data_IF_948458562788
#
_entry.id   IF_948458562788
#
_cell.length_a   1.000
_cell.length_b   1.000
_cell.length_c   1.000
_cell.angle_alpha   90.00
_cell.angle_beta   90.00
_cell.angle_gamma   90.00
#
_symmetry.space_group_name_H-M   'P 1'
#
loop_
_entity.id
_entity.type
_entity.pdbx_description
1 polymer ?
#
# COMPACT_ATOMS: atom_id res chain seq x y z
N UNK A 1 35.94 8.38 25.61
CA UNK A 1 37.31 7.79 26.22
C UNK A 1 37.48 6.03 26.62
N UNK A 2 38.27 5.99 25.47
CA UNK A 2 38.71 4.88 25.12
C UNK A 2 40.22 4.85 25.31
N UNK A 3 40.73 3.26 25.71
CA UNK A 3 42.42 3.41 26.10
C UNK A 3 43.26 4.13 27.49
N UNK A 4 42.24 4.04 28.50
CA UNK A 4 42.93 3.96 29.61
C UNK A 4 43.83 2.98 30.21
N UNK A 5 45.44 3.15 30.47
CA UNK A 5 46.05 2.08 31.13
C UNK A 5 45.16 1.19 32.30
N UNK A 6 45.32 -0.22 31.78
CA UNK A 6 44.60 -0.55 33.46
C UNK A 6 45.30 -0.46 34.39
N UNK A 7 44.99 -0.33 35.68
CA UNK A 7 45.28 -0.10 36.60
C UNK A 7 46.70 -1.43 37.44
N UNK A 8 47.97 -1.06 37.84
CA UNK A 8 48.78 -2.18 38.20
C UNK A 8 47.88 -3.10 39.31
N UNK A 9 48.34 -4.56 38.63
CA UNK A 9 48.29 -5.60 39.66
C UNK A 9 49.01 -5.81 41.20
N UNK A 10 48.80 -4.64 41.86
CA UNK A 10 49.50 -4.32 42.94
C UNK A 10 48.49 -5.64 44.01
N UNK A 11 49.58 -5.95 44.69
CA UNK A 11 49.35 -7.40 45.92
C UNK A 11 49.26 -6.11 47.45
N UNK A 12 48.02 -5.77 47.73
CA UNK A 12 47.55 -5.16 49.14
C UNK A 12 47.86 -6.00 50.18
N UNK A 13 48.07 -7.28 49.82
CA UNK A 13 47.82 -8.05 51.73
C UNK A 13 48.64 -7.79 52.49
N UNK A 14 50.23 -6.84 52.12
CA UNK A 14 51.18 -6.15 53.13
C UNK A 14 51.59 -5.24 53.64
N UNK A 15 50.35 -3.85 53.00
CA UNK A 15 50.40 -2.76 52.85
C UNK A 15 50.26 -2.37 54.37
N UNK A 16 51.76 -1.95 54.99
CA UNK A 16 51.13 -1.14 56.15
C UNK A 16 50.45 0.31 55.91
N UNK A 17 49.18 -0.06 56.07
CA UNK A 17 48.43 0.94 55.90
C UNK A 17 49.49 2.25 57.66
N UNK A 18 49.77 2.70 57.22
CA UNK A 18 50.58 3.83 58.13
C UNK A 18 49.10 3.95 59.13
N UNK A 19 49.93 3.31 60.85
CA UNK A 19 49.04 3.93 61.84
C UNK A 19 48.69 5.47 61.64
N UNK A 20 47.99 6.29 60.96
CA UNK A 20 47.46 7.04 61.77
C UNK A 20 45.55 6.47 62.00
N UNK A 21 46.19 5.78 63.45
CA UNK A 21 44.88 6.18 64.07
C UNK A 21 44.25 7.49 63.46
N UNK A 22 42.31 7.54 63.47
CA UNK A 22 42.48 9.07 63.09
C UNK A 22 42.86 9.69 64.47
N UNK A 23 43.78 10.81 64.27
CA UNK A 23 43.68 11.82 65.17
C UNK A 23 42.22 12.05 65.98
N UNK A 24 41.96 12.27 67.23
CA UNK A 24 40.91 12.37 67.57
C UNK A 24 40.05 13.51 67.40
N UNK A 25 40.54 14.55 66.23
CA UNK A 25 39.63 15.13 65.25
C UNK A 25 39.73 14.82 64.55
N UNK A 26 39.96 14.13 63.80
CA UNK A 26 39.70 13.08 61.90
C UNK A 26 37.95 12.70 63.12
N UNK A 27 38.11 12.26 63.60
CA UNK A 27 37.12 10.61 64.38
C UNK A 27 35.72 12.00 64.49
N UNK A 28 36.01 13.34 65.13
CA UNK A 28 34.81 14.16 65.41
C UNK A 28 34.21 14.60 63.91
N UNK A 29 35.46 15.15 63.15
CA UNK A 29 35.02 15.51 61.73
C UNK A 29 34.38 14.86 60.94
N UNK A 30 34.54 13.31 60.87
CA UNK A 30 33.82 12.36 60.68
C UNK A 30 32.24 11.70 61.00
N UNK A 31 32.30 12.14 62.31
CA UNK A 31 30.64 12.18 63.13
C UNK A 31 29.93 13.53 62.63
N UNK A 32 30.73 13.90 62.69
CA UNK A 32 30.11 15.81 61.98
C UNK A 32 29.49 15.97 61.23
N UNK A 33 30.37 15.43 59.82
CA UNK A 33 29.77 14.88 58.52
C UNK A 33 28.76 13.56 58.59
N UNK A 34 28.87 13.12 59.05
CA UNK A 34 27.87 12.09 58.84
C UNK A 34 26.76 12.13 59.80
N UNK A 35 26.30 13.13 60.27
CA UNK A 35 24.91 13.76 61.05
C UNK A 35 24.47 15.25 59.94
N UNK A 36 25.52 15.69 59.16
CA UNK A 36 24.95 16.68 58.23
C UNK A 36 24.54 15.39 57.07
N UNK A 37 24.97 14.33 56.67
CA UNK A 37 24.79 13.73 55.68
C UNK A 37 23.35 13.26 56.06
N UNK A 38 22.83 12.47 57.77
CA UNK A 38 21.39 12.10 57.99
C UNK A 38 20.58 13.24 57.70
N UNK A 39 20.79 14.21 58.66
CA UNK A 39 20.36 15.41 58.62
C UNK A 39 19.56 16.25 57.49
N UNK A 40 20.83 16.57 56.45
CA UNK A 40 20.46 17.66 55.50
C UNK A 40 21.00 16.80 54.17
N UNK A 41 21.39 15.87 54.00
CA UNK A 41 21.84 15.48 52.46
C UNK A 41 20.47 14.42 52.34
N UNK A 42 20.89 13.47 52.85
CA UNK A 42 19.58 12.50 52.70
C UNK A 42 17.82 13.11 52.37
N UNK A 43 17.72 13.51 53.09
CA UNK A 43 16.38 14.06 53.40
C UNK A 43 15.93 14.97 51.80
N UNK A 44 16.87 15.96 51.71
CA UNK A 44 17.18 16.54 49.66
C UNK A 44 17.22 15.98 49.38
N UNK A 45 17.78 14.30 48.88
CA UNK A 45 17.75 13.74 48.12
C UNK A 45 16.39 12.80 48.05
N UNK A 46 16.07 12.18 48.77
CA UNK A 46 14.73 11.75 48.95
C UNK A 46 13.70 12.31 48.51
N UNK A 47 13.39 14.09 49.00
CA UNK A 47 12.59 14.86 48.11
C UNK A 47 12.80 14.69 47.11
N UNK A 48 13.48 15.54 46.22
CA UNK A 48 14.43 15.41 44.83
C UNK A 48 13.73 14.57 43.91
N UNK A 49 14.05 12.91 44.66
CA UNK A 49 14.00 11.98 44.05
C UNK A 49 12.29 11.81 43.99
N UNK A 50 11.17 11.86 44.93
CA UNK A 50 9.88 12.19 45.23
C UNK A 50 9.47 13.23 44.06
N UNK A 51 10.20 14.09 44.02
CA UNK A 51 9.41 15.54 42.89
C UNK A 51 9.97 15.18 41.41
N UNK A 52 10.53 14.49 41.43
CA UNK A 52 11.16 13.49 40.07
C UNK A 52 10.28 12.54 39.27
N UNK A 53 9.72 11.47 40.45
CA UNK A 53 8.90 10.86 40.50
C UNK A 53 7.37 11.08 40.18
N UNK A 54 7.14 12.13 40.87
CA UNK A 54 5.94 12.83 40.59
C UNK A 54 5.34 13.41 39.71
N UNK A 55 6.49 14.31 38.77
CA UNK A 55 6.48 15.04 37.74
C UNK A 55 6.38 13.92 36.75
N UNK A 56 7.35 12.93 36.51
CA UNK A 56 7.62 11.34 35.74
C UNK A 56 6.08 10.78 35.29
N UNK A 57 5.09 10.48 36.96
CA UNK A 57 4.31 9.82 36.96
C UNK A 57 2.90 11.15 36.64
N UNK A 58 3.18 12.24 36.86
CA UNK A 58 2.22 13.45 36.04
C UNK A 58 1.81 13.15 34.73
N UNK A 59 2.87 13.46 34.07
CA UNK A 59 3.26 13.49 32.07
C UNK A 59 3.10 11.71 31.58
N UNK A 60 3.16 10.82 32.08
CA UNK A 60 2.73 9.23 32.11
C UNK A 60 1.32 9.03 32.15
N UNK A 61 1.08 9.75 33.26
CA UNK A 61 -0.78 9.39 33.68
C UNK A 61 -1.35 10.06 32.37
N UNK A 62 -1.06 11.35 32.04
CA UNK A 62 -1.64 11.96 30.87
C UNK A 62 -1.13 11.56 29.40
N UNK A 63 0.11 10.97 29.30
CA UNK A 63 -0.02 10.59 27.72
C UNK A 63 -0.64 9.04 27.64
N UNK A 64 -0.33 8.47 28.69
CA UNK A 64 -0.50 6.90 28.49
C UNK A 64 -1.73 6.49 29.91
N UNK A 65 -3.21 6.02 28.83
CA UNK A 65 -3.96 5.17 29.58
C UNK A 65 -3.93 3.70 29.46
N UNK A 66 -3.68 3.07 30.92
CA UNK A 66 -3.35 2.01 31.48
C UNK A 66 -5.61 1.70 31.57
N UNK A 67 -5.47 0.84 30.36
CA UNK A 67 -6.44 0.05 30.41
C UNK A 67 -6.88 -1.55 31.24
N UNK A 68 -7.32 -1.42 32.25
CA UNK A 68 -7.69 -3.41 32.74
C UNK A 68 -8.57 -3.92 31.73
N UNK A 69 -8.30 -5.31 31.48
CA UNK A 69 -9.03 -5.37 30.53
C UNK A 69 -9.77 -7.20 31.38
N UNK A 70 -10.62 -6.78 31.10
CA UNK A 70 -11.94 -8.16 31.99
C UNK A 70 -11.68 -9.30 31.83
N UNK A 71 -11.62 -10.22 32.54
CA UNK A 71 -11.41 -11.78 32.34
C UNK A 71 -12.24 -11.67 31.01
N UNK A 72 -11.62 -12.76 29.99
CA UNK A 72 -12.26 -12.57 28.66
C UNK A 72 -12.12 -12.25 27.43
N UNK A 73 -11.45 -10.97 27.77
CA UNK A 73 -11.48 -9.83 26.89
C UNK A 73 -9.82 -10.41 26.02
N UNK A 74 -9.76 -10.37 24.29
CA UNK A 74 -8.69 -10.74 23.87
C UNK A 74 -7.31 -10.69 24.20
N UNK A 75 -6.57 -11.34 24.64
CA UNK A 75 -5.02 -11.43 25.64
C UNK A 75 -4.30 -10.92 24.45
N UNK A 76 -4.58 -11.08 23.54
CA UNK A 76 -3.25 -10.27 22.30
C UNK A 76 -3.89 -9.19 20.96
N UNK A 77 -3.23 -8.48 20.77
CA UNK A 77 -4.16 -7.98 19.23
C UNK A 77 -4.10 -9.02 17.86
N UNK A 78 -3.03 -10.11 17.78
CA UNK A 78 -3.03 -11.19 16.92
C UNK A 78 -3.67 -12.69 17.27
N UNK A 79 -4.36 -12.28 18.61
CA UNK A 79 -5.42 -13.61 18.20
C UNK A 79 -6.86 -12.77 17.76
N UNK A 80 -7.57 -14.45 16.80
CA UNK A 80 -8.78 -14.27 16.43
C UNK A 80 -9.89 -13.96 17.31
N UNK A 81 -10.86 -13.44 16.25
CA UNK A 81 -12.03 -12.62 16.85
C UNK A 81 -12.91 -13.69 17.38
N UNK A 82 -13.16 -15.05 16.49
CA UNK A 82 -13.66 -16.06 16.78
C UNK A 82 -12.79 -17.07 16.66
N UNK A 83 -13.24 -18.17 17.69
CA UNK A 83 -12.89 -19.52 17.80
C UNK A 83 -12.79 -20.21 16.92
N UNK A 84 -12.34 -21.70 16.52
CA UNK A 84 -12.37 -22.58 15.56
C UNK A 84 -13.53 -22.36 15.20
N UNK A 85 -13.96 -23.52 13.69
CA UNK A 85 -15.35 -23.88 13.37
C UNK A 85 -15.72 -24.98 14.16
N UNK A 86 -17.20 -24.66 14.89
CA UNK A 86 -17.81 -25.42 16.02
C UNK A 86 -19.01 -25.90 14.75
N UNK A 87 -19.58 -27.46 15.26
CA UNK A 87 -20.50 -27.84 15.03
C UNK A 87 -21.82 -27.27 15.41
N UNK A 88 -23.09 -27.28 15.03
CA UNK A 88 -24.64 -27.09 15.76
C UNK A 88 -24.67 -28.11 16.55
N UNK A 89 -24.69 -28.90 17.34
CA UNK A 89 -25.53 -30.20 17.62
C UNK A 89 -27.00 -30.03 17.97
N UNK A 90 -27.46 -29.23 18.46
CA UNK A 90 -28.95 -28.71 18.79
C UNK A 90 -29.39 -27.37 19.50
N UNK A 91 -30.29 -26.98 20.00
CA UNK A 91 -31.00 -25.85 20.52
C UNK A 91 -31.41 -25.90 21.65
N UNK A 92 -31.38 -25.12 22.57
CA UNK A 92 -31.84 -25.17 24.33
C UNK A 92 -33.37 -24.51 23.81
N UNK A 93 -34.40 -25.02 24.65
CA UNK A 93 -35.34 -24.31 24.92
C UNK A 93 -35.06 -23.13 24.65
N UNK A 94 -34.21 -22.28 25.66
CA UNK A 94 -34.15 -20.84 25.62
C UNK A 94 -33.27 -20.39 24.53
N UNK A 95 -33.29 -20.41 23.24
CA UNK A 95 -32.61 -20.20 22.55
C UNK A 95 -31.28 -20.51 21.79
N UNK A 96 -30.50 -20.88 22.61
CA UNK A 96 -29.16 -20.68 22.99
C UNK A 96 -28.70 -22.53 22.13
N UNK A 97 -27.48 -22.40 21.67
CA UNK A 97 -26.82 -23.50 20.80
C UNK A 97 -26.00 -24.02 21.36
N UNK A 98 -26.26 -25.80 21.40
CA UNK A 98 -24.77 -26.67 21.70
C UNK A 98 -24.23 -26.66 20.77
N UNK A 99 -22.63 -26.58 20.99
CA UNK A 99 -21.93 -26.94 19.78
C UNK A 99 -21.06 -27.56 20.20
N UNK A 100 -20.51 -28.33 18.66
CA UNK A 100 -19.80 -29.68 19.03
C UNK A 100 -17.99 -28.97 18.00
N UNK A 101 -16.95 -29.16 19.05
CA UNK A 101 -15.44 -28.91 18.82
C UNK A 101 -15.24 -30.15 16.91
N UNK A 102 -14.35 -29.68 16.44
CA UNK A 102 -13.65 -30.30 15.26
C UNK A 102 -13.32 -31.90 15.94
N UNK A 103 -13.07 -31.77 17.25
CA UNK A 103 -13.03 -33.36 17.94
C UNK A 103 -13.70 -34.64 18.13
N UNK A 104 -15.13 -33.86 18.10
CA UNK A 104 -16.36 -34.07 18.85
C UNK A 104 -17.04 -34.19 19.91
N UNK A 105 -16.27 -33.40 20.54
CA UNK A 105 -16.42 -33.22 21.98
C UNK A 105 -17.65 -31.76 22.05
N UNK A 106 -18.52 -32.08 22.74
CA UNK A 106 -19.45 -30.96 23.44
C UNK A 106 -18.71 -29.91 24.00
N UNK A 107 -19.09 -28.43 23.94
CA UNK A 107 -18.62 -27.36 24.47
C UNK A 107 -19.46 -27.39 26.06
N UNK A 108 -18.58 -27.50 26.90
CA UNK A 108 -19.25 -27.39 28.71
C UNK A 108 -20.29 -26.09 28.43
N UNK A 109 -20.46 -25.29 27.74
CA UNK A 109 -21.47 -23.95 27.79
C UNK A 109 -22.34 -24.04 26.66
N UNK A 110 -23.76 -23.41 26.71
CA UNK A 110 -24.78 -23.27 25.89
C UNK A 110 -24.07 -21.37 25.44
N UNK A 111 -24.11 -21.76 24.01
CA UNK A 111 -23.99 -20.62 23.28
C UNK A 111 -24.98 -19.68 22.78
N UNK A 112 -25.44 -18.52 23.03
CA UNK A 112 -26.11 -17.66 22.41
C UNK A 112 -26.16 -17.07 21.26
N UNK A 113 -26.85 -16.89 20.31
CA UNK A 113 -26.53 -16.70 18.67
C UNK A 113 -25.46 -15.23 18.26
N UNK A 114 -25.51 -14.33 19.59
CA UNK A 114 -25.04 -13.05 19.22
C UNK A 114 -23.27 -13.43 19.31
N UNK A 115 -23.08 -14.61 20.20
CA UNK A 115 -22.09 -14.83 20.09
C UNK A 115 -21.32 -15.87 19.05
N UNK A 116 -21.92 -16.04 17.68
CA UNK A 116 -21.83 -17.04 17.18
C UNK A 116 -21.80 -16.35 15.58
N UNK A 117 -21.01 -16.36 14.78
CA UNK A 117 -20.92 -16.05 13.25
C UNK A 117 -21.22 -17.63 12.12
N UNK A 118 -22.03 -17.66 11.59
CA UNK A 118 -22.22 -18.46 10.60
C UNK A 118 -21.26 -18.64 9.52
N UNK A 119 -20.43 -19.24 9.38
CA UNK A 119 -19.22 -19.71 8.40
C UNK A 119 -20.14 -19.77 6.68
N UNK A 120 -19.75 -19.13 5.80
CA UNK A 120 -20.16 -19.30 4.66
C UNK A 120 -19.78 -20.65 4.15
N UNK A 121 -20.90 -21.46 4.19
CA UNK A 121 -20.84 -22.63 3.30
C UNK A 121 -20.61 -22.32 1.82
N UNK A 122 -19.60 -21.73 1.63
CA UNK A 122 -18.73 -22.02 -0.11
C UNK A 122 -18.61 -23.69 -0.32
N UNK A 123 -19.47 -24.12 -0.83
CA UNK A 123 -19.15 -25.89 -1.41
C UNK A 123 -17.90 -26.22 -1.15
N UNK A 124 -18.03 -27.05 -0.31
CA UNK A 124 -17.21 -28.26 -0.09
C UNK A 124 -16.97 -28.42 -1.57
N UNK A 125 -15.85 -27.89 -2.38
CA UNK A 125 -15.87 -28.51 -3.61
C UNK A 125 -15.38 -30.25 -3.67
N UNK A 126 -16.20 -30.88 -3.97
CA UNK A 126 -15.96 -32.07 -4.17
C UNK A 126 -14.38 -32.23 -4.56
N UNK A 127 -13.28 -32.90 -3.85
CA UNK A 127 -12.15 -33.60 -4.31
C UNK A 127 -12.33 -33.77 -6.26
N UNK A 128 -13.37 -34.27 -6.77
CA UNK A 128 -13.75 -34.48 -7.92
C UNK A 128 -13.63 -32.97 -9.14
N UNK A 129 -14.22 -32.08 -8.38
CA UNK A 129 -14.11 -30.99 -8.93
C UNK A 129 -13.13 -29.48 -8.89
N UNK A 130 -12.09 -30.37 -8.22
CA UNK A 130 -10.43 -29.55 -7.85
C UNK A 130 -9.97 -29.78 -8.99
N UNK A 131 -9.32 -28.62 -9.46
CA UNK A 131 -8.80 -29.06 -11.26
C UNK A 131 -7.56 -28.49 -11.22
N UNK A 132 -6.42 -28.68 -11.15
CA UNK A 132 -5.02 -28.19 -11.12
C UNK A 132 -4.71 -27.47 -12.87
N UNK A 133 -4.57 -25.80 -12.64
CA UNK A 133 -4.81 -25.16 -13.68
C UNK A 133 -2.95 -25.43 -14.17
N UNK A 134 -3.42 -26.00 -15.79
CA UNK A 134 -1.29 -26.35 -16.41
C UNK A 134 -1.03 -25.04 -16.83
N UNK A 135 -1.39 -23.99 -17.63
CA UNK A 135 -1.17 -22.64 -17.89
C UNK A 135 -2.20 -21.91 -18.07
N UNK A 136 -2.07 -20.59 -17.63
CA UNK A 136 -2.96 -19.34 -18.06
C UNK A 136 -2.86 -18.93 -19.45
N UNK A 137 -3.44 -18.88 -20.34
CA UNK A 137 -3.23 -19.18 -21.78
C UNK A 137 -2.98 -17.51 -21.56
N UNK A 138 -4.23 -16.56 -21.54
CA UNK A 138 -4.48 -15.30 -21.26
C UNK A 138 -5.30 -15.20 -20.08
N UNK A 139 -5.38 -13.18 -20.06
CA UNK A 139 -6.57 -12.87 -18.46
C UNK A 139 -7.16 -12.07 -19.48
N UNK A 140 -8.35 -11.96 -19.06
CA UNK A 140 -9.18 -10.81 -19.73
C UNK A 140 -8.71 -9.44 -18.59
N UNK A 141 -7.46 -9.15 -18.70
CA UNK A 141 -7.06 -7.52 -18.49
C UNK A 141 -7.66 -6.81 -19.87
N UNK A 142 -7.91 -5.68 -20.00
CA UNK A 142 -7.90 -4.83 -20.98
C UNK A 142 -6.30 -4.92 -21.56
N UNK A 143 -5.94 -5.44 -22.70
CA UNK A 143 -4.67 -5.48 -23.48
C UNK A 143 -4.03 -4.11 -23.47
N UNK A 144 -2.72 -3.64 -22.43
CA UNK A 144 -2.07 -2.21 -22.82
C UNK A 144 -2.16 -1.64 -23.99
N UNK A 145 -3.16 -1.09 -24.28
CA UNK A 145 -3.36 -0.20 -25.53
C UNK A 145 -1.71 0.28 -25.97
N UNK A 146 -0.87 -0.18 -26.69
CA UNK A 146 0.09 0.68 -26.64
C UNK A 146 -0.26 1.86 -27.45
N UNK A 147 0.38 2.98 -27.03
CA UNK A 147 0.46 3.87 -27.93
C UNK A 147 0.36 4.36 -29.30
N UNK A 148 1.11 3.20 -29.61
CA UNK A 148 0.91 3.18 -31.07
C UNK A 148 -0.27 2.74 -31.73
N UNK A 149 -1.21 1.66 -31.42
CA UNK A 149 -2.10 1.08 -31.60
C UNK A 149 -3.30 2.52 -31.52
N UNK A 150 -3.21 2.65 -30.60
CA UNK A 150 -4.21 3.93 -30.49
C UNK A 150 -3.94 5.26 -31.15
N UNK A 151 -3.03 5.23 -31.94
CA UNK A 151 -2.93 6.59 -32.88
C UNK A 151 -3.20 5.92 -34.21
N UNK A 152 -2.65 4.70 -34.65
CA UNK A 152 -3.65 4.06 -35.39
C UNK A 152 -5.08 4.51 -36.10
N UNK A 153 -5.23 4.27 -34.73
CA UNK A 153 -6.71 4.23 -34.96
C UNK A 153 -7.67 5.47 -34.69
N UNK A 154 -6.73 6.51 -34.46
CA UNK A 154 -7.12 7.75 -34.32
C UNK A 154 -6.43 8.43 -35.13
N UNK A 155 -5.85 8.15 -36.32
CA UNK A 155 -5.27 8.87 -37.30
C UNK A 155 -5.64 9.83 -37.70
N UNK A 156 -6.79 10.13 -38.25
CA UNK A 156 -7.75 10.80 -39.04
C UNK A 156 -8.21 12.11 -38.49
N UNK A 157 -8.23 11.99 -36.99
CA UNK A 157 -8.75 12.98 -35.90
C UNK A 157 -7.31 14.13 -35.86
N UNK A 158 -5.98 13.00 -35.72
CA UNK A 158 -5.12 14.03 -35.36
C UNK A 158 -4.61 14.70 -36.61
N UNK A 159 -4.84 14.13 -37.67
CA UNK A 159 -4.22 14.68 -39.62
C UNK A 159 -5.05 16.30 -39.50
N UNK A 160 -6.62 16.03 -38.52
CA UNK A 160 -7.09 17.68 -38.77
C UNK A 160 -6.84 18.56 -37.54
N UNK A 161 -6.43 18.02 -36.62
CA UNK A 161 -5.93 19.33 -35.69
C UNK A 161 -4.45 19.59 -35.95
N UNK A 162 -3.60 19.44 -36.70
CA UNK A 162 -2.38 19.61 -36.31
C UNK A 162 -2.21 20.64 -37.71
N UNK A 163 -1.37 21.57 -36.78
CA UNK A 163 -1.01 23.10 -38.06
C UNK A 163 0.04 23.27 -38.96
N UNK A 164 0.61 23.18 -40.09
CA UNK A 164 1.76 23.18 -40.46
C UNK A 164 2.70 23.98 -39.68
N UNK A 165 3.93 23.55 -39.41
CA UNK A 165 5.00 24.05 -39.08
C UNK A 165 5.16 24.18 -37.33
N UNK A 166 4.48 23.16 -36.62
CA UNK A 166 4.94 23.16 -35.09
C UNK A 166 5.71 21.73 -35.14
N UNK A 167 6.44 21.85 -34.00
CA UNK A 167 7.47 20.38 -33.62
C UNK A 167 7.02 19.10 -33.08
N UNK A 168 6.86 18.48 -33.70
CA UNK A 168 5.86 17.86 -33.95
C UNK A 168 5.90 16.69 -32.93
N UNK A 169 7.68 16.67 -32.16
CA UNK A 169 7.47 15.81 -31.26
C UNK A 169 7.07 16.40 -29.45
N UNK A 170 7.24 17.83 -29.59
CA UNK A 170 6.37 18.28 -28.52
C UNK A 170 4.82 18.23 -28.46
N UNK A 171 4.33 18.67 -29.96
CA UNK A 171 2.91 18.70 -29.71
C UNK A 171 1.85 17.23 -29.66
N UNK A 172 2.67 16.14 -30.23
CA UNK A 172 1.79 14.93 -30.04
C UNK A 172 2.40 14.21 -28.97
N UNK A 173 3.70 14.70 -28.01
CA UNK A 173 3.56 13.79 -26.49
C UNK A 173 2.29 14.54 -25.35
N UNK A 174 1.98 15.72 -26.16
CA UNK A 174 1.23 16.41 -25.07
C UNK A 174 -0.24 16.53 -25.40
N UNK A 175 -0.73 16.31 -26.78
CA UNK A 175 -2.11 16.43 -26.76
C UNK A 175 -2.29 14.79 -26.45
N UNK A 176 -1.35 13.64 -26.95
CA UNK A 176 -1.75 12.16 -27.01
C UNK A 176 -1.75 11.93 -25.24
N UNK A 177 -1.03 12.40 -24.56
CA UNK A 177 -1.17 12.25 -23.15
C UNK A 177 -2.83 12.87 -22.72
N UNK A 178 -3.49 14.06 -23.24
CA UNK A 178 -4.58 14.49 -23.07
C UNK A 178 -5.57 13.63 -23.48
N UNK A 179 -5.54 13.35 -24.57
CA UNK A 179 -6.73 12.40 -24.97
C UNK A 179 -6.72 10.97 -24.38
N UNK A 180 -5.81 10.37 -24.11
CA UNK A 180 -5.69 9.03 -23.23
C UNK A 180 -6.34 9.32 -21.90
N UNK A 181 -6.01 10.73 -21.19
CA UNK A 181 -6.40 11.41 -20.20
C UNK A 181 -8.02 11.00 -20.24
N UNK A 182 -8.50 11.87 -21.24
CA UNK A 182 -10.47 11.86 -21.71
C UNK A 182 -10.86 10.49 -21.51
N UNK A 183 -10.21 9.42 -22.10
CA UNK A 183 -10.83 8.28 -22.42
C UNK A 183 -10.19 7.18 -21.85
N UNK A 184 -10.10 7.73 -20.13
CA UNK A 184 -9.39 6.58 -19.07
C UNK A 184 -8.47 5.80 -19.64
N UNK A 185 -8.02 5.51 -20.56
CA UNK A 185 -6.83 4.85 -20.52
C UNK A 185 -5.39 5.51 -19.96
N UNK A 186 -4.66 4.28 -19.68
CA UNK A 186 -3.34 4.42 -18.77
C UNK A 186 -2.46 3.78 -20.00
N UNK A 187 -1.66 5.16 -20.55
CA UNK A 187 -0.67 4.90 -21.32
C UNK A 187 0.68 4.17 -21.13
N UNK A 188 1.56 3.66 -21.25
CA UNK A 188 2.74 2.95 -21.40
C UNK A 188 3.86 3.94 -21.72
N UNK A 189 5.12 4.11 -21.53
CA UNK A 189 5.90 4.78 -21.84
C UNK A 189 6.33 4.00 -23.29
N UNK A 190 6.04 3.99 -24.44
CA UNK A 190 6.85 3.34 -25.11
C UNK A 190 8.36 3.45 -25.58
N UNK A 191 9.22 2.43 -26.13
CA UNK A 191 10.39 2.52 -26.85
C UNK A 191 10.09 3.14 -28.08
N UNK A 192 9.17 3.70 -28.75
CA UNK A 192 9.47 4.04 -30.49
C UNK A 192 9.51 5.49 -29.86
N UNK A 193 10.79 5.98 -31.41
CA UNK A 193 11.26 6.79 -31.36
C UNK A 193 9.90 8.01 -32.42
N UNK A 194 9.30 8.55 -31.83
CA UNK A 194 7.79 8.79 -32.25
C UNK A 194 8.17 10.41 -33.11
N UNK A 195 9.30 10.61 -33.18
CA UNK A 195 9.57 11.96 -34.26
C UNK A 195 9.88 11.03 -35.77
N UNK A 196 10.30 10.08 -35.89
CA UNK A 196 10.89 9.15 -36.95
C UNK A 196 9.14 8.67 -37.45
N UNK A 197 7.87 8.40 -36.05
CA UNK A 197 6.92 7.79 -36.31
C UNK A 197 6.09 8.79 -37.41
N UNK A 198 6.07 9.90 -36.54
CA UNK A 198 5.21 10.90 -37.05
C UNK A 198 5.64 11.51 -38.58
N UNK A 199 6.81 11.65 -38.81
CA UNK A 199 7.43 11.79 -39.92
C UNK A 199 6.99 10.73 -41.06
N UNK A 200 6.78 9.20 -40.81
CA UNK A 200 6.49 8.63 -41.77
C UNK A 200 4.72 8.96 -42.00
N UNK A 201 4.12 9.00 -41.08
CA UNK A 201 2.86 9.13 -40.69
C UNK A 201 2.39 9.98 -41.84
N UNK A 202 3.06 11.61 -41.67
CA UNK A 202 2.96 12.74 -42.63
C UNK A 202 3.27 12.57 -44.10
N UNK A 203 4.53 12.17 -44.36
CA UNK A 203 4.49 11.14 -45.92
C UNK A 203 3.71 10.46 -46.39
N UNK A 204 3.50 9.45 -45.40
CA UNK A 204 1.86 8.69 -46.19
C UNK A 204 0.47 9.02 -46.32
N UNK A 205 0.15 10.52 -45.47
CA UNK A 205 -0.81 11.13 -45.46
C UNK A 205 -0.75 12.35 -46.67
N UNK A 206 0.21 12.89 -46.98
CA UNK A 206 1.00 13.98 -48.00
C UNK A 206 0.63 12.96 -49.23
N UNK A 207 1.13 11.80 -49.44
CA UNK A 207 0.98 10.63 -50.51
C UNK A 207 -0.42 10.87 -50.99
N UNK A 208 -1.59 10.36 -49.83
CA UNK A 208 -2.86 9.88 -50.24
C UNK A 208 -3.24 11.63 -50.52
N UNK A 209 -2.97 12.85 -50.14
CA UNK A 209 -3.67 14.14 -50.21
C UNK A 209 -2.84 14.24 -51.70
N UNK A 210 -2.11 13.83 -52.45
CA UNK A 210 -1.10 13.89 -54.13
C UNK A 210 -2.01 12.68 -54.56
N UNK A 211 -2.35 11.57 -54.39
CA UNK A 211 -3.01 10.51 -55.23
C UNK A 211 -4.68 11.15 -55.54
N UNK A 212 -5.03 11.35 -54.07
CA UNK A 212 -6.55 12.08 -54.44
C UNK A 212 -6.81 13.46 -55.02
N UNK A 213 -5.55 13.97 -55.16
CA UNK A 213 -5.33 15.45 -56.01
C UNK A 213 -5.03 15.05 -57.50
N UNK A 214 -4.24 13.91 -57.69
CA UNK A 214 -3.94 13.60 -59.31
C UNK A 214 -5.01 12.58 -59.82
N UNK A 215 -6.17 12.15 -58.76
CA UNK A 215 -7.62 11.28 -59.22
C UNK A 215 -8.43 12.39 -59.74
N UNK A 216 -8.42 13.36 -59.11
CA UNK A 216 -9.67 14.76 -59.66
C UNK A 216 -8.93 15.05 -60.83
N UNK A 217 -7.61 15.16 -61.45
CA UNK A 217 -7.38 15.70 -62.67
C UNK A 217 -7.32 14.64 -63.53
N UNK A 218 -7.46 13.45 -63.76
CA UNK A 218 -7.34 12.52 -64.85
C UNK A 218 -8.70 12.40 -65.06
N UNK A 219 -9.58 12.75 -64.58
CA UNK A 219 -11.02 12.12 -65.08
C UNK A 219 -11.60 13.48 -66.05
N UNK A 220 -10.69 14.72 -66.45
CA UNK A 220 -10.91 16.11 -67.53
C UNK A 220 -9.91 15.35 -68.71
N UNK A 221 -10.59 14.04 -69.67
CA UNK A 221 -10.67 13.86 -71.01
C UNK A 221 -10.58 12.19 -71.62
N UNK A 222 -12.09 12.56 -72.37
CA UNK A 222 -12.49 11.64 -72.67
C UNK A 222 -13.68 11.08 -72.42
N UNK A 223 -14.49 11.65 -73.37
CA UNK A 223 -15.73 11.17 -74.17
C UNK A 223 -16.86 11.68 -74.15
N UNK A 224 -16.96 12.74 -75.53
CA UNK A 224 -17.82 13.01 -76.25
C UNK A 224 -18.39 12.26 -77.01
N UNK A 225 -20.23 11.81 -77.25
CA UNK A 225 -20.83 10.84 -78.15
C UNK A 225 -22.55 11.50 -77.54
N UNK A 226 -23.37 11.35 -78.95
CA UNK A 226 -24.34 11.83 -79.24
C UNK A 226 -25.31 10.84 -79.38
N UNK A 227 -26.44 11.00 -78.80
CA UNK A 227 -28.43 10.71 -78.78
C UNK A 227 -28.50 9.73 -79.88
N UNK A 228 -29.68 8.64 -79.68
CA UNK A 228 -31.28 9.21 -79.67
C UNK A 228 -31.72 8.55 -79.19
N UNK A 229 -33.11 8.76 -79.04
CA UNK A 229 -34.56 7.85 -78.95
C UNK A 229 -35.37 7.64 -77.51
N UNK A 230 -36.27 7.37 -77.37
CA UNK A 230 -37.54 8.25 -77.75
C UNK A 230 -38.29 7.84 -76.79
N UNK A 231 -39.41 8.73 -75.80
CA UNK A 231 -41.11 8.67 -76.40
C UNK A 231 -41.62 7.78 -75.21
N UNK A 232 -42.53 8.75 -74.64
CA UNK A 232 -43.98 8.75 -74.23
C UNK A 232 -44.44 7.89 -73.50
N UNK A 233 -45.77 7.57 -72.37
CA UNK A 233 -46.72 8.64 -72.38
C UNK A 233 -46.79 8.64 -70.87
N UNK A 234 -47.39 9.91 -70.32
CA UNK A 234 -48.41 10.31 -69.98
C UNK A 234 -50.20 9.11 -69.32
N UNK A 235 -50.44 9.44 -68.83
CA UNK A 235 -51.04 10.72 -67.79
C UNK A 235 -51.70 9.84 -66.73
N UNK A 236 -52.32 10.56 -65.42
CA UNK A 236 -52.89 11.71 -65.42
C UNK A 236 -52.65 12.01 -63.69
#
# INVERSE_FOLDING_TARGET
MFARKPNALTDYRNVKLGNTSPDSDDSKVLHKRLKEMESVVLPAICKRTEAVRNAQKGKFSSDHRIIEFPVGSKKSKTEPRYDGPFTVHGKTEGGSYILVDTTGALLARNIPPSHIKMISQDTVISADNVFEVQAIIDHDGEQPITLASFVEENREFIAHNTEPGEDFVTVWTTRFGSIAAKLGVSLTKSKVDWGAFALTLWSTLKRQDKLSSDRLTDTFLSNSFTTSNGSLYSTS
#
